data_IF_285848560574
#
_entry.id   IF_285848560574
#
_cell.length_a   1.000
_cell.length_b   1.000
_cell.length_c   1.000
_cell.angle_alpha   90.00
_cell.angle_beta   90.00
_cell.angle_gamma   90.00
#
_symmetry.space_group_name_H-M   'P 1'
#
loop_
_entity.id
_entity.type
_entity.pdbx_description
1 polymer ?
#
# COMPACT_ATOMS: atom_id res chain seq x y z
N UNK A 1 -26.30 -9.31 9.54
CA UNK A 1 -25.52 -8.39 10.33
C UNK A 1 -23.80 -8.89 10.20
N UNK A 2 -23.90 -10.34 10.95
CA UNK A 2 -22.21 -10.83 10.63
C UNK A 2 -21.28 -10.67 9.34
N UNK A 3 -22.02 -10.84 8.42
CA UNK A 3 -21.40 -10.64 6.93
C UNK A 3 -20.89 -9.05 6.37
N UNK A 4 -21.57 -8.26 7.22
CA UNK A 4 -21.54 -7.07 7.42
C UNK A 4 -19.89 -6.61 7.92
N UNK A 5 -19.92 -6.98 9.10
CA UNK A 5 -19.22 -6.62 10.04
C UNK A 5 -17.78 -7.15 9.54
N UNK A 6 -17.39 -9.30 9.40
CA UNK A 6 -16.85 -9.27 8.48
C UNK A 6 -16.01 -8.63 6.93
N UNK A 7 -16.89 -8.18 6.16
CA UNK A 7 -16.47 -7.14 5.01
C UNK A 7 -16.20 -6.03 5.51
N UNK A 8 -16.58 -5.27 6.57
CA UNK A 8 -15.99 -3.62 6.93
C UNK A 8 -14.67 -3.99 7.75
N UNK A 9 -14.62 -5.20 8.27
CA UNK A 9 -12.95 -5.66 9.11
C UNK A 9 -12.08 -6.03 8.01
N UNK A 10 -12.50 -6.77 6.68
CA UNK A 10 -11.82 -7.13 5.74
C UNK A 10 -10.84 -5.49 5.12
N UNK A 11 -12.07 -5.17 4.87
CA UNK A 11 -12.07 -3.08 4.30
C UNK A 11 -11.05 -2.61 4.86
N UNK A 12 -11.44 -2.77 6.62
CA UNK A 12 -10.65 -1.93 7.80
C UNK A 12 -9.28 -2.42 7.51
N UNK A 13 -8.72 -3.40 7.13
CA UNK A 13 -7.34 -3.99 7.20
C UNK A 13 -6.53 -3.75 6.35
N UNK A 14 -7.87 -3.55 4.74
CA UNK A 14 -6.71 -3.07 3.20
C UNK A 14 -6.35 -1.82 3.55
N UNK A 15 -7.20 -1.03 4.67
CA UNK A 15 -6.96 0.68 4.87
C UNK A 15 -6.17 0.87 5.19
N UNK A 16 -5.66 0.31 6.59
CA UNK A 16 -4.42 -0.04 7.82
C UNK A 16 -3.09 -0.17 6.94
N UNK A 17 -3.65 -1.13 5.81
CA UNK A 17 -2.19 -1.24 4.75
C UNK A 17 -1.61 -0.66 3.78
N UNK A 18 -2.87 0.04 3.45
CA UNK A 18 -2.54 1.44 2.90
C UNK A 18 -2.10 2.82 3.17
N UNK A 19 -1.95 2.54 4.79
CA UNK A 19 -1.31 3.53 5.67
C UNK A 19 -2.67 5.09 5.76
N UNK A 20 -3.61 4.56 5.02
CA UNK A 20 -4.90 5.93 5.43
C UNK A 20 -5.44 5.68 6.41
N UNK A 21 -5.16 6.51 7.42
CA UNK A 21 -6.09 6.99 8.85
C UNK A 21 -7.15 7.84 8.59
N UNK A 22 -7.41 8.69 7.77
CA UNK A 22 -8.48 9.42 7.27
C UNK A 22 -9.67 8.39 7.07
N UNK A 23 -9.41 7.42 6.15
CA UNK A 23 -9.92 6.44 5.50
C UNK A 23 -10.77 5.21 6.61
N UNK A 24 -9.75 5.17 7.58
CA UNK A 24 -9.92 3.72 8.74
C UNK A 24 -11.20 4.62 9.51
N UNK A 25 -10.49 5.82 9.87
CA UNK A 25 -11.74 6.47 10.47
C UNK A 25 -13.29 6.40 10.21
N UNK A 26 -13.16 7.06 8.81
CA UNK A 26 -14.70 6.93 8.40
C UNK A 26 -15.26 5.75 8.33
N UNK A 27 -13.87 4.18 7.70
CA UNK A 27 -14.67 2.99 7.96
C UNK A 27 -15.42 2.88 8.85
N UNK A 28 -15.07 3.23 10.33
CA UNK A 28 -15.19 2.84 11.56
C UNK A 28 -16.42 3.48 12.09
N UNK A 29 -16.48 4.71 11.98
CA UNK A 29 -17.58 5.21 11.76
C UNK A 29 -18.92 5.20 11.00
N UNK A 30 -18.72 4.77 9.89
CA UNK A 30 -19.45 4.06 9.37
C UNK A 30 -19.97 2.67 9.52
N UNK A 31 -19.26 1.49 10.01
CA UNK A 31 -20.01 0.77 10.50
C UNK A 31 -20.48 0.57 11.69
N UNK A 32 -20.23 1.77 12.83
CA UNK A 32 -20.52 1.92 13.86
C UNK A 32 -22.15 2.30 13.80
N UNK A 33 -22.68 3.43 12.49
CA UNK A 33 -23.72 4.28 12.32
C UNK A 33 -24.49 3.19 11.98
N UNK A 34 -24.02 1.94 10.81
CA UNK A 34 -24.66 0.68 10.39
C UNK A 34 -25.68 -0.13 11.23
N UNK A 35 -24.56 -0.87 12.26
CA UNK A 35 -25.15 -1.33 13.03
C UNK A 35 -25.28 -0.88 14.48
N UNK A 36 -25.92 0.31 14.89
CA UNK A 36 -26.17 0.76 16.15
C UNK A 36 -27.16 1.49 15.85
N UNK A 37 -27.45 2.55 14.70
CA UNK A 37 -28.35 2.98 14.24
C UNK A 37 -29.27 2.98 13.35
N UNK A 38 -28.58 2.13 12.08
CA UNK A 38 -29.25 2.03 10.79
C UNK A 38 -30.59 0.71 10.66
N UNK A 39 -32.30 1.10 10.63
CA UNK A 39 -32.67 0.18 10.25
C UNK A 39 -32.59 -0.95 9.70
N UNK A 40 -33.66 -2.16 9.42
CA UNK A 40 -33.37 -3.60 8.86
C UNK A 40 -33.71 -2.94 7.61
N UNK A 41 -34.63 -2.12 6.95
CA UNK A 41 -35.34 -2.08 5.94
C UNK A 41 -33.95 -1.39 4.85
N UNK A 42 -33.19 -0.40 5.29
CA UNK A 42 -31.89 0.59 4.82
C UNK A 42 -30.77 -0.47 4.98
N UNK A 43 -30.64 -1.80 5.83
CA UNK A 43 -29.30 -2.90 5.65
C UNK A 43 -28.79 -2.99 4.61
N UNK A 44 -29.39 -3.76 3.09
CA UNK A 44 -29.66 -3.47 2.02
C UNK A 44 -28.46 -2.28 1.23
N UNK A 45 -29.28 -1.23 1.27
CA UNK A 45 -27.98 -0.16 0.67
C UNK A 45 -27.17 0.19 1.50
N UNK A 46 -26.69 -0.11 2.59
CA UNK A 46 -26.04 0.45 3.50
C UNK A 46 -24.44 -0.78 2.95
N UNK A 47 -25.21 -2.39 2.95
CA UNK A 47 -24.62 -3.23 2.53
C UNK A 47 -23.66 -2.92 0.75
N UNK A 48 -24.74 -2.73 -0.19
CA UNK A 48 -24.41 -2.21 -1.18
C UNK A 48 -23.02 -0.84 -1.61
N UNK A 49 -23.52 -0.04 -0.56
CA UNK A 49 -22.21 1.07 -0.66
C UNK A 49 -21.08 0.39 0.34
N UNK A 50 -20.93 0.09 1.32
CA UNK A 50 -20.39 -1.01 1.68
C UNK A 50 -19.01 -2.40 0.78
N UNK A 51 -20.30 -2.79 -0.05
CA UNK A 51 -19.08 -3.62 -1.35
C UNK A 51 -18.36 -2.99 -2.41
N UNK A 52 -19.37 -1.75 -2.75
CA UNK A 52 -18.78 -1.02 -3.97
C UNK A 52 -17.37 0.08 -2.76
N UNK A 53 -17.24 0.72 -1.97
CA UNK A 53 -16.33 0.96 -1.31
C UNK A 53 -15.04 -0.33 -0.67
N UNK A 54 -15.25 -1.28 -0.60
CA UNK A 54 -14.55 -2.28 -0.58
C UNK A 54 -13.99 -2.51 -2.03
N UNK A 55 -14.74 -2.53 -2.88
CA UNK A 55 -14.17 -3.02 -3.93
C UNK A 55 -13.28 -1.92 -4.73
N UNK A 56 -13.71 -0.26 -4.63
CA UNK A 56 -12.61 0.55 -4.57
C UNK A 56 -11.19 0.57 -3.84
N UNK A 57 -11.19 0.28 -2.52
CA UNK A 57 -10.27 0.04 -1.69
C UNK A 57 -9.51 -0.87 -2.44
N UNK A 58 -9.86 -1.89 -2.56
CA UNK A 58 -8.96 -3.08 -3.63
C UNK A 58 -8.15 -2.45 -4.57
N UNK A 59 -9.07 -1.83 -5.45
CA UNK A 59 -8.45 -1.40 -6.58
C UNK A 59 -7.03 -0.40 -6.48
N UNK A 60 -7.32 0.72 -5.55
CA UNK A 60 -6.30 1.21 -4.30
C UNK A 60 -5.17 0.40 -4.30
N UNK A 61 -5.07 -0.59 -3.50
CA UNK A 61 -4.27 -1.55 -2.70
C UNK A 61 -3.05 -2.06 -4.17
N UNK A 62 -4.00 -2.62 -5.05
CA UNK A 62 -3.55 -3.11 -6.53
C UNK A 62 -2.78 -2.26 -6.98
N UNK A 63 -2.86 -0.84 -7.56
CA UNK A 63 -2.50 0.27 -7.93
C UNK A 63 -1.25 0.46 -7.46
N UNK A 64 -1.10 0.84 -5.42
CA UNK A 64 -0.03 0.86 -4.28
C UNK A 64 1.11 -0.17 -4.91
N UNK A 65 1.01 -1.40 -5.03
CA UNK A 65 1.24 -2.65 -5.13
C UNK A 65 1.93 -2.54 -6.35
N UNK A 66 1.26 -2.48 -6.96
CA UNK A 66 1.94 -1.94 -8.66
C UNK A 66 3.02 -0.95 -8.53
N UNK A 67 2.94 -0.03 -7.99
CA UNK A 67 3.91 1.07 -8.36
C UNK A 67 5.34 0.56 -7.30
N UNK A 68 4.97 0.01 -6.24
CA UNK A 68 5.97 -0.35 -5.34
C UNK A 68 6.62 -1.35 -6.10
N UNK A 69 5.81 -2.28 -6.84
CA UNK A 69 6.97 -3.08 -7.55
C UNK A 69 7.64 -2.66 -9.11
N UNK A 70 6.95 -1.08 -9.60
CA UNK A 70 7.84 -0.88 -10.60
C UNK A 70 9.40 -0.17 -10.05
N UNK A 71 8.68 0.32 -9.16
CA UNK A 71 9.60 1.21 -8.31
C UNK A 71 11.00 0.20 -7.77
N UNK A 72 10.67 -1.14 -7.36
CA UNK A 72 11.91 -2.41 -7.15
C UNK A 72 12.55 -2.26 -8.77
N UNK A 73 11.80 -2.67 -9.86
CA UNK A 73 12.36 -2.64 -10.73
C UNK A 73 12.79 -2.04 -11.48
N UNK A 74 12.76 -0.50 -11.05
CA UNK A 74 13.74 0.30 -11.67
C UNK A 74 14.66 0.65 -10.60
N UNK A 75 14.69 0.28 -9.94
CA UNK A 75 15.96 0.25 -8.45
C UNK A 75 16.64 -1.00 -9.05
N UNK A 76 16.71 -2.23 -9.32
CA UNK A 76 16.98 -3.03 -9.75
C UNK A 76 17.88 -2.94 -11.22
N UNK A 77 17.20 -2.05 -12.33
CA UNK A 77 17.64 -1.55 -13.17
C UNK A 77 19.03 -0.52 -12.92
N UNK A 78 18.43 0.58 -11.73
CA UNK A 78 19.54 1.43 -11.39
C UNK A 78 20.54 0.60 -10.53
N UNK A 79 21.17 -0.58 -10.44
CA UNK A 79 22.27 -1.33 -9.30
C UNK A 79 23.43 -0.48 -10.86
N UNK A 80 23.98 0.61 -10.52
CA UNK A 80 25.23 0.49 -11.28
C UNK A 80 26.17 -0.74 -11.11
N UNK A 81 26.70 -1.34 -12.35
CA UNK A 81 27.81 -2.14 -12.61
C UNK A 81 29.09 -1.48 -11.51
N UNK A 82 28.91 -1.82 -10.31
CA UNK A 82 29.97 -1.90 -9.00
C UNK A 82 30.85 -3.32 -9.33
N UNK A 83 31.02 -3.92 -9.85
CA UNK A 83 31.27 -5.27 -10.13
C UNK A 83 31.63 -5.84 -11.60
N UNK A 84 32.97 -4.96 -12.06
CA UNK A 84 33.20 -5.56 -13.52
C UNK A 84 34.82 -5.47 -12.81
N UNK A 85 35.21 -6.25 -11.77
CA UNK A 85 36.72 -7.76 -11.62
C UNK A 85 37.03 -7.47 -12.90
N UNK A 86 37.98 -6.79 -13.82
CA UNK A 86 38.55 -6.58 -14.84
C UNK A 86 39.71 -5.28 -14.54
N UNK A 87 40.97 -5.93 -14.06
CA UNK A 87 41.96 -4.99 -14.94
C UNK A 87 43.32 -5.11 -13.95
N UNK A 88 43.43 -6.13 -13.15
CA UNK A 88 44.52 -6.47 -12.46
C UNK A 88 46.10 -6.14 -13.10
N UNK A 89 46.94 -4.77 -12.24
CA UNK A 89 48.00 -3.83 -12.59
C UNK A 89 48.03 -3.04 -11.54
N UNK A 90 48.58 -2.99 -10.19
CA UNK A 90 49.74 -3.31 -9.88
C UNK A 90 50.74 -2.23 -10.48
N UNK A 91 50.90 -2.07 -9.42
CA UNK A 91 51.57 -0.30 -8.73
C UNK A 91 51.63 0.97 -9.14
N UNK A 92 51.84 1.05 -7.19
CA UNK A 92 52.60 2.21 -7.14
C UNK A 92 52.17 3.98 -7.88
N UNK A 93 52.27 4.81 -7.42
CA UNK A 93 52.87 5.70 -6.75
C UNK A 93 51.79 7.05 -6.35
N UNK A 94 52.62 7.64 -5.44
CA UNK A 94 52.58 9.06 -4.68
C UNK A 94 52.52 9.85 -5.87
N UNK A 95 51.60 10.99 -5.95
CA UNK A 95 51.60 12.24 -5.95
C UNK A 95 50.57 13.02 -4.38
N UNK A 96 51.88 13.53 -3.71
CA UNK A 96 52.86 14.09 -3.39
C UNK A 96 52.76 15.83 -4.73
N UNK A 97 52.11 16.76 -3.85
CA UNK A 97 52.69 18.09 -2.81
C UNK A 97 52.74 18.93 -3.01
N UNK A 98 52.00 19.61 -2.52
CA UNK A 98 52.44 21.21 -2.57
C UNK A 98 52.10 22.02 -3.48
N UNK A 99 51.31 23.09 -4.05
CA UNK A 99 51.26 24.32 -4.14
C UNK A 99 50.40 25.35 -3.55
#
# INVERSE_FOLDING_TARGET
MESFLIIAILTGSLIVLLMHWGLLLLQIVFAIVVTSFLPTEWFLGALVIQALFGLWILQQVFQAAWYQYQLELEKTQRIPQHYTEGGRSGIRKNFLSRR
#
